data_IF_602598749777
#
_entry.id   IF_602598749777
#
_cell.length_a   1.000
_cell.length_b   1.000
_cell.length_c   1.000
_cell.angle_alpha   90.00
_cell.angle_beta   90.00
_cell.angle_gamma   90.00
#
_symmetry.space_group_name_H-M   'P 1'
#
loop_
_entity.id
_entity.type
_entity.pdbx_description
1 polymer ?
#
# COMPACT_ATOMS: atom_id res chain seq x y z
N UNK A 1 -8.06 17.73 9.17
CA UNK A 1 -7.16 17.03 7.41
C UNK A 1 -6.15 16.45 7.81
N UNK A 2 -4.87 16.87 8.63
CA UNK A 2 -4.23 16.20 9.41
C UNK A 2 -4.52 14.74 10.33
N UNK A 3 -5.77 14.54 11.27
CA UNK A 3 -6.27 13.42 11.76
C UNK A 3 -6.65 12.31 10.70
N UNK A 4 -7.27 13.00 9.40
CA UNK A 4 -7.46 12.17 8.35
C UNK A 4 -5.94 11.62 7.39
N UNK A 5 -5.29 12.66 7.67
CA UNK A 5 -4.11 12.00 6.67
C UNK A 5 -2.91 10.90 7.43
N UNK A 6 -3.07 10.77 8.75
CA UNK A 6 -2.77 9.98 9.83
C UNK A 6 -3.41 8.88 9.63
N UNK A 7 -4.76 8.47 10.05
CA UNK A 7 -5.60 7.34 9.48
C UNK A 7 -5.25 6.69 8.00
N UNK A 8 -4.81 7.81 7.17
CA UNK A 8 -4.61 7.11 5.60
C UNK A 8 -2.83 6.14 5.33
N UNK A 9 -2.27 7.12 6.15
CA UNK A 9 -1.15 6.49 6.20
C UNK A 9 -1.22 5.46 7.45
N UNK A 10 -1.98 5.21 8.53
CA UNK A 10 -1.97 3.98 9.01
C UNK A 10 -2.42 3.06 8.52
N UNK A 11 -3.54 2.83 8.03
CA UNK A 11 -4.13 2.48 6.78
C UNK A 11 -3.11 1.47 5.67
N UNK A 12 -2.26 2.55 5.06
CA UNK A 12 -1.12 1.65 4.09
C UNK A 12 -0.14 0.97 4.83
N UNK A 13 0.25 1.37 6.26
CA UNK A 13 1.23 0.87 6.84
C UNK A 13 0.75 -0.76 7.59
N UNK A 14 -0.86 -0.43 7.43
CA UNK A 14 -1.57 -1.91 7.88
C UNK A 14 -1.70 -2.56 6.86
N UNK A 15 -1.55 -2.43 5.45
CA UNK A 15 -1.01 -2.40 3.92
C UNK A 15 0.14 -3.80 3.95
N UNK A 16 0.78 -2.66 4.89
CA UNK A 16 2.65 -3.59 4.43
C UNK A 16 2.06 -5.08 5.24
N UNK A 17 1.90 -4.72 6.52
CA UNK A 17 1.79 -5.61 7.77
C UNK A 17 0.99 -6.83 7.45
N UNK A 18 -0.07 -6.88 6.53
CA UNK A 18 -1.10 -8.10 6.07
C UNK A 18 0.00 -8.66 5.02
N UNK A 19 0.17 -7.92 4.12
CA UNK A 19 1.49 -8.66 3.35
C UNK A 19 2.53 -9.34 3.73
N UNK A 20 2.81 -8.81 4.63
CA UNK A 20 4.07 -9.57 5.44
C UNK A 20 3.48 -11.44 6.07
N UNK A 21 2.27 -11.37 6.23
CA UNK A 21 1.93 -12.45 6.53
C UNK A 21 1.40 -13.60 5.08
N UNK A 22 1.43 -12.80 4.18
CA UNK A 22 0.53 -13.30 3.04
C UNK A 22 2.06 -14.15 2.09
N UNK A 23 2.84 -13.47 1.98
CA UNK A 23 4.29 -13.53 1.33
C UNK A 23 5.37 -13.82 1.95
N UNK A 24 6.73 -14.57 1.44
CA UNK A 24 7.99 -15.18 2.22
C UNK A 24 8.91 -13.99 1.46
N UNK A 25 8.64 -13.61 0.37
CA UNK A 25 9.64 -12.15 0.44
C UNK A 25 8.91 -10.81 0.25
N UNK A 26 9.20 -9.72 0.94
CA UNK A 26 8.50 -8.67 1.52
C UNK A 26 9.17 -7.39 2.23
N UNK A 27 8.34 -6.17 2.04
CA UNK A 27 9.44 -5.23 2.71
C UNK A 27 9.12 -5.25 4.15
N UNK A 28 10.06 -5.01 5.24
CA UNK A 28 9.65 -4.63 6.42
C UNK A 28 9.51 -3.01 6.36
N UNK A 29 8.36 -2.91 7.53
CA UNK A 29 7.64 -1.05 7.87
C UNK A 29 8.07 -1.01 9.03
N UNK A 30 8.04 0.10 9.70
CA UNK A 30 7.69 0.14 10.58
C UNK A 30 7.02 2.27 11.00
N UNK A 31 5.70 2.31 11.49
CA UNK A 31 5.75 3.39 11.85
C UNK A 31 6.28 4.18 12.68
N UNK A 32 5.80 5.64 12.33
CA UNK A 32 7.25 6.04 13.24
C UNK A 32 6.13 7.38 13.07
N UNK A 33 6.51 8.58 14.18
CA UNK A 33 5.55 9.75 14.44
C UNK A 33 6.59 10.49 14.20
N UNK A 34 6.49 11.89 12.86
CA UNK A 34 7.20 13.01 12.76
C UNK A 34 6.28 13.94 13.43
N UNK A 35 7.15 14.58 14.36
CA UNK A 35 6.86 16.12 15.03
C UNK A 35 7.76 17.56 14.65
N UNK A 36 6.75 18.20 13.92
CA UNK A 36 7.54 19.74 13.58
C UNK A 36 6.12 20.73 14.12
N UNK A 37 7.26 21.56 13.85
CA UNK A 37 7.01 23.24 14.50
C UNK A 37 7.14 24.09 13.07
N UNK A 38 5.67 24.40 12.73
CA UNK A 38 5.48 25.67 11.61
C UNK A 38 5.71 26.88 12.28
N UNK A 39 6.49 27.65 11.89
CA UNK A 39 7.50 29.21 12.12
C UNK A 39 6.57 30.02 11.49
N UNK A 40 5.96 29.67 10.15
CA UNK A 40 5.32 30.87 9.30
C UNK A 40 3.85 31.02 9.49
N UNK A 41 3.46 32.28 9.31
CA UNK A 41 2.31 32.43 9.22
C UNK A 41 1.14 31.50 8.33
N UNK A 42 -0.15 31.77 8.15
CA UNK A 42 -1.31 31.50 7.74
C UNK A 42 -1.15 31.90 6.14
N UNK A 43 -0.74 32.38 5.50
CA UNK A 43 -0.35 32.74 4.09
C UNK A 43 0.14 32.24 3.28
N UNK A 44 1.17 30.76 3.97
CA UNK A 44 1.43 30.35 3.20
C UNK A 44 1.19 28.97 2.92
N UNK A 45 0.43 28.23 1.96
CA UNK A 45 -0.15 26.70 2.06
C UNK A 45 1.03 25.77 2.20
N UNK A 46 1.08 24.68 3.02
CA UNK A 46 1.96 23.82 2.93
C UNK A 46 1.83 23.06 2.08
N UNK A 47 2.60 22.64 1.21
CA UNK A 47 3.27 22.25 0.51
C UNK A 47 4.07 20.88 1.42
N UNK A 48 3.85 20.14 1.70
CA UNK A 48 4.45 19.16 2.59
C UNK A 48 5.31 18.10 1.54
N UNK A 49 6.28 18.86 1.05
CA UNK A 49 7.77 17.95 0.58
C UNK A 49 8.37 17.65 1.59
N UNK A 50 8.72 16.92 2.48
CA UNK A 50 9.23 16.39 3.94
C UNK A 50 10.76 16.09 3.05
N UNK A 51 11.57 17.04 2.91
CA UNK A 51 12.83 16.76 2.52
C UNK A 51 13.64 16.40 4.02
N UNK A 52 14.23 15.08 3.77
CA UNK A 52 15.35 15.30 4.98
C UNK A 52 16.72 16.12 4.89
N UNK A 53 16.27 16.90 5.25
CA UNK A 53 17.49 18.50 5.19
C UNK A 53 18.56 17.61 6.29
N UNK A 54 19.71 17.17 6.07
CA UNK A 54 20.71 17.06 7.03
C UNK A 54 20.91 18.65 7.91
N UNK A 55 20.63 18.92 9.15
CA UNK A 55 20.69 19.89 9.54
C UNK A 55 21.89 20.79 9.48
N UNK A 56 22.48 21.80 8.63
CA UNK A 56 23.79 22.44 8.30
C UNK A 56 22.69 23.90 8.20
N UNK A 57 22.67 24.42 9.53
CA UNK A 57 22.48 25.94 9.41
C UNK A 57 22.27 26.91 8.75
N UNK A 58 21.74 26.80 7.94
CA UNK A 58 21.15 28.02 7.20
C UNK A 58 20.22 28.57 7.52
N UNK A 59 19.60 29.52 8.28
CA UNK A 59 18.28 30.17 8.10
C UNK A 59 17.82 30.72 6.66
N UNK A 60 16.73 30.65 5.86
CA UNK A 60 16.50 30.92 4.92
C UNK A 60 15.83 32.29 5.39
N UNK A 61 15.74 32.75 6.32
CA UNK A 61 14.81 34.26 6.91
C UNK A 61 15.51 34.45 8.19
N UNK A 62 16.25 35.77 7.51
CA UNK A 62 16.58 36.87 8.07
C UNK A 62 15.56 37.98 8.36
N UNK A 63 14.36 37.62 9.24
CA UNK A 63 13.30 38.94 9.49
C UNK A 63 13.58 39.73 10.73
N UNK A 64 14.53 40.93 10.63
CA UNK A 64 14.47 41.96 11.57
C UNK A 64 13.18 42.86 11.36
N UNK A 65 12.28 42.24 12.12
CA UNK A 65 10.46 42.86 11.62
C UNK A 65 9.56 42.99 12.48
N UNK A 66 9.63 43.88 13.70
CA UNK A 66 8.44 43.63 14.49
C UNK A 66 7.36 43.65 14.04
N UNK A 67 6.69 42.78 13.37
CA UNK A 67 4.86 42.45 13.73
C UNK A 67 4.65 41.02 14.50
N UNK A 68 3.59 41.38 14.91
CA UNK A 68 2.91 40.03 15.78
C UNK A 68 3.40 38.74 15.51
N UNK A 69 4.63 38.27 16.02
CA UNK A 69 4.82 36.83 15.60
C UNK A 69 3.92 35.74 15.91
N UNK A 70 2.74 35.28 15.85
CA UNK A 70 1.54 34.08 15.83
C UNK A 70 2.23 33.15 16.51
N UNK A 71 1.96 32.81 17.70
CA UNK A 71 2.36 31.44 18.39
C UNK A 71 2.25 30.27 16.97
N UNK A 72 4.02 29.57 17.21
CA UNK A 72 4.25 28.53 16.26
C UNK A 72 2.93 27.39 16.80
N UNK A 73 2.80 26.41 15.16
CA UNK A 73 1.37 25.28 15.18
C UNK A 73 2.73 24.44 15.40
N UNK A 74 2.32 23.19 16.42
CA UNK A 74 2.62 22.26 15.91
C UNK A 74 2.18 21.19 15.74
N UNK A 75 3.12 20.36 14.77
CA UNK A 75 2.09 18.81 14.13
C UNK A 75 2.72 17.99 14.29
N UNK A 76 1.62 16.62 14.37
CA UNK A 76 2.47 15.58 14.86
C UNK A 76 1.82 14.11 13.47
N UNK A 77 2.64 14.20 12.96
CA UNK A 77 2.38 13.57 11.57
C UNK A 77 2.25 12.40 11.49
N UNK A 78 1.98 11.19 11.24
CA UNK A 78 2.10 9.69 11.28
C UNK A 78 3.67 9.32 9.49
N UNK A 79 4.28 8.28 9.46
CA UNK A 79 5.00 8.42 8.25
C UNK A 79 5.20 6.85 8.69
N UNK A 80 5.52 6.11 7.73
CA UNK A 80 6.39 4.89 7.43
C UNK A 80 7.55 4.60 7.17
N UNK A 81 8.54 4.09 7.44
CA UNK A 81 9.81 4.10 7.42
C UNK A 81 9.84 2.25 6.89
N UNK A 82 10.43 2.61 5.38
CA UNK A 82 10.05 1.03 4.33
C UNK A 82 11.49 0.63 4.30
N UNK A 83 12.00 -0.58 4.40
CA UNK A 83 13.32 -1.14 4.28
C UNK A 83 13.40 -1.40 2.65
N UNK A 84 14.72 -1.12 2.18
CA UNK A 84 15.34 -1.04 1.69
C UNK A 84 15.53 -2.15 0.48
N UNK A 85 14.99 -1.72 -0.88
CA UNK A 85 15.02 -3.34 -1.69
C UNK A 85 16.16 -4.33 -2.36
N UNK A 86 17.47 -3.46 -1.26
CA UNK A 86 19.07 -4.19 -1.58
C UNK A 86 19.09 -4.91 -0.22
N UNK A 87 18.24 -4.72 0.99
CA UNK A 87 18.16 -5.09 2.11
C UNK A 87 17.50 -6.13 2.39
N UNK A 88 16.03 -5.87 1.97
CA UNK A 88 14.96 -6.98 1.05
C UNK A 88 16.26 -8.42 0.85
N UNK A 89 16.69 -8.13 -0.46
CA UNK A 89 17.38 -8.87 -1.28
C UNK A 89 18.62 -9.58 -0.05
N UNK A 90 19.09 -8.96 0.53
CA UNK A 90 20.39 -9.86 0.93
C UNK A 90 19.55 -10.18 2.44
N UNK A 91 18.96 -10.34 3.17
CA UNK A 91 17.90 -11.02 4.16
C UNK A 91 17.08 -12.01 3.55
N UNK A 92 17.00 -12.73 1.94
CA UNK A 92 16.77 -13.42 2.05
C UNK A 92 17.76 -13.78 0.83
N UNK A 93 18.86 -14.00 0.69
CA UNK A 93 20.35 -14.78 -0.37
C UNK A 93 19.73 -14.43 -1.28
N UNK A 94 19.33 -13.19 -1.88
CA UNK A 94 19.02 -12.73 -3.25
C UNK A 94 19.00 -11.73 -3.49
N UNK A 95 19.11 -11.27 -5.59
CA UNK A 95 19.55 -10.27 -5.63
C UNK A 95 18.35 -9.29 -5.95
N UNK A 96 18.74 -7.87 -5.84
CA UNK A 96 17.27 -6.77 -6.93
C UNK A 96 17.63 -6.92 -8.32
N UNK A 97 16.44 -7.07 -9.13
CA UNK A 97 16.18 -7.34 -10.37
C UNK A 97 15.85 -5.95 -11.15
N UNK A 98 16.47 -5.06 -11.61
CA UNK A 98 16.18 -4.34 -12.51
C UNK A 98 15.64 -4.04 -13.98
N UNK A 99 15.85 -5.38 -14.40
CA UNK A 99 15.21 -5.59 -15.35
C UNK A 99 13.45 -6.16 -15.67
N UNK A 100 13.04 -5.77 -17.00
CA UNK A 100 11.89 -6.20 -16.90
C UNK A 100 11.68 -7.79 -17.00
N UNK A 101 10.69 -8.33 -16.47
CA UNK A 101 10.57 -9.63 -16.24
C UNK A 101 9.09 -9.85 -16.73
N UNK A 102 8.46 -10.50 -17.98
CA UNK A 102 7.21 -10.74 -18.12
C UNK A 102 6.70 -11.02 -17.14
N UNK A 103 5.17 -10.57 -16.62
CA UNK A 103 4.70 -11.31 -15.63
C UNK A 103 4.39 -13.00 -15.43
N UNK A 104 4.29 -13.34 -16.85
CA UNK A 104 4.20 -15.01 -17.18
C UNK A 104 5.32 -15.45 -16.48
N UNK A 105 6.62 -15.23 -16.24
CA UNK A 105 7.71 -15.74 -16.27
C UNK A 105 8.14 -15.08 -14.68
N UNK A 106 7.26 -15.26 -14.34
CA UNK A 106 7.49 -14.45 -12.43
C UNK A 106 7.88 -15.74 -11.93
N UNK A 107 8.09 -15.75 -10.46
CA UNK A 107 7.16 -16.99 -9.36
C UNK A 107 5.47 -16.89 -9.65
N UNK A 108 5.01 -18.07 -9.86
CA UNK A 108 3.36 -18.27 -10.02
C UNK A 108 2.73 -18.01 -8.74
N UNK A 109 3.16 -18.54 -7.86
CA UNK A 109 2.31 -18.92 -6.53
C UNK A 109 2.50 -17.04 -5.99
N UNK A 110 3.79 -16.55 -5.77
CA UNK A 110 3.98 -15.71 -5.42
C UNK A 110 3.22 -14.30 -6.07
N UNK A 111 3.05 -14.50 -7.49
CA UNK A 111 2.77 -13.78 -8.39
C UNK A 111 0.92 -13.66 -8.24
N UNK A 112 0.23 -15.02 -7.89
CA UNK A 112 -0.93 -14.94 -7.44
C UNK A 112 -1.38 -14.23 -5.93
N UNK A 113 -0.41 -14.60 -5.16
CA UNK A 113 -0.81 -13.78 -4.01
C UNK A 113 -0.47 -12.26 -4.11
N UNK A 114 0.41 -11.73 -5.08
CA UNK A 114 0.45 -10.46 -5.35
C UNK A 114 -0.38 -9.80 -5.60
N UNK A 115 -1.39 -10.90 -6.95
CA UNK A 115 -2.82 -10.10 -7.00
C UNK A 115 -4.19 -10.27 -6.32
N UNK A 116 -4.17 -11.62 -5.69
CA UNK A 116 -4.96 -11.15 -4.39
C UNK A 116 -5.04 -10.36 -3.52
N UNK A 117 -3.61 -10.20 -2.91
CA UNK A 117 -3.52 -8.99 -2.37
C UNK A 117 -4.03 -7.45 -2.65
N UNK A 118 -3.85 -7.64 -3.94
CA UNK A 118 -3.97 -5.84 -4.44
C UNK A 118 -5.28 -5.88 -5.02
N UNK A 119 -6.24 -7.37 -5.73
CA UNK A 119 -7.82 -7.32 -4.97
C UNK A 119 -8.24 -6.88 -3.61
N UNK A 120 -7.24 -7.30 -2.35
CA UNK A 120 -8.15 -7.34 -1.00
C UNK A 120 -8.19 -6.10 -0.50
N UNK A 121 -6.70 -4.83 -0.61
CA UNK A 121 -7.04 -3.52 -0.51
C UNK A 121 -7.26 -2.65 -1.75
N UNK A 122 -8.11 -3.14 -2.65
CA UNK A 122 -8.43 -2.27 -3.85
C UNK A 122 -7.45 -1.80 -4.62
N UNK A 123 -6.19 -2.24 -4.63
CA UNK A 123 -5.08 -1.03 -4.98
C UNK A 123 -5.22 -1.54 -7.10
N UNK A 124 -5.70 -0.69 -7.50
CA UNK A 124 -5.57 -1.04 -9.38
C UNK A 124 -4.47 -0.23 -9.44
N UNK A 125 -4.12 0.79 -9.27
CA UNK A 125 -2.51 1.50 -9.10
C UNK A 125 -1.45 0.66 -8.75
N UNK A 126 -1.55 -0.60 -10.12
CA UNK A 126 -0.21 -1.27 -10.23
C UNK A 126 0.15 -1.82 -11.74
N UNK A 127 1.40 -2.10 -11.65
CA UNK A 127 1.62 -3.03 -13.03
C UNK A 127 2.29 -4.27 -13.20
N UNK A 128 2.03 -5.36 -12.87
CA UNK A 128 3.37 -6.36 -13.14
C UNK A 128 4.06 -6.27 -14.63
N UNK A 129 3.03 -5.94 -15.67
CA UNK A 129 3.62 -5.66 -17.60
C UNK A 129 4.41 -4.04 -17.17
N UNK A 130 4.54 -3.18 -16.54
CA UNK A 130 4.99 -2.32 -16.55
C UNK A 130 6.17 -1.95 -15.25
N UNK A 131 5.90 -2.15 -14.46
CA UNK A 131 6.97 -2.34 -13.50
C UNK A 131 6.64 -1.36 -12.55
N UNK A 132 5.47 -0.82 -12.10
CA UNK A 132 5.14 0.44 -11.89
C UNK A 132 4.32 -0.12 -10.37
N UNK A 133 4.92 0.22 -8.88
CA UNK A 133 4.51 -0.31 -7.73
C UNK A 133 4.97 -1.49 -7.70
N UNK A 134 5.88 -2.57 -7.80
CA UNK A 134 6.11 -3.42 -7.46
C UNK A 134 7.96 -3.07 -7.70
N UNK A 135 8.68 -3.76 -6.44
CA UNK A 135 10.41 -4.45 -7.43
C UNK A 135 9.96 -6.19 -7.45
N UNK A 136 11.63 -6.63 -7.83
CA UNK A 136 11.49 -7.64 -8.63
C UNK A 136 13.14 -8.18 -7.86
N UNK A 137 12.67 -9.23 -7.48
CA UNK A 137 13.85 -9.77 -6.47
C UNK A 137 13.67 -11.26 -6.91
N UNK A 138 15.24 -11.38 -7.69
CA UNK A 138 15.86 -12.68 -7.99
C UNK A 138 16.13 -13.69 -7.14
N UNK A 139 15.47 -14.70 -6.79
CA UNK A 139 16.39 -15.73 -5.60
C UNK A 139 15.95 -17.28 -6.78
N UNK A 140 17.11 -17.84 -6.32
CA UNK A 140 17.14 -19.21 -7.13
C UNK A 140 16.61 -19.75 -8.61
N UNK A 141 16.63 -18.92 -9.66
CA UNK A 141 16.31 -19.09 -10.63
C UNK A 141 14.90 -17.98 -11.51
N UNK A 142 14.06 -17.61 -10.11
CA UNK A 142 12.72 -16.96 -10.35
C UNK A 142 13.17 -15.32 -9.71
N UNK A 143 11.65 -14.94 -10.25
CA UNK A 143 11.70 -13.76 -10.31
C UNK A 143 10.69 -13.36 -9.43
N UNK A 144 10.13 -12.69 -7.98
CA UNK A 144 9.48 -12.58 -6.85
C UNK A 144 9.34 -10.84 -6.97
N UNK A 145 8.01 -10.79 -7.43
CA UNK A 145 6.85 -9.38 -7.24
C UNK A 145 6.75 -9.54 -5.56
N UNK A 146 7.48 -8.09 -5.31
CA UNK A 146 7.27 -7.01 -3.97
C UNK A 146 6.11 -6.10 -4.27
N UNK A 147 5.20 -5.83 -4.07
CA UNK A 147 4.44 -4.41 -4.22
C UNK A 147 4.63 -3.52 -3.07
N UNK A 148 4.36 -2.76 -3.70
CA UNK A 148 4.90 -1.43 -2.39
C UNK A 148 4.21 -0.41 -2.87
N UNK A 149 3.88 1.06 -2.08
CA UNK A 149 3.00 2.16 -2.94
C UNK A 149 1.22 1.76 -2.44
N UNK A 150 1.00 2.08 -1.93
CA UNK A 150 -0.56 1.39 -1.38
C UNK A 150 -1.30 2.18 -0.63
N UNK A 151 -1.09 4.07 -1.10
CA UNK A 151 -1.55 5.03 -0.71
C UNK A 151 -2.75 5.22 -1.89
N UNK A 152 -2.60 4.71 -3.45
CA UNK A 152 -4.07 4.66 -3.84
C UNK A 152 -4.65 3.37 -4.15
N UNK A 153 -5.11 3.02 -2.82
CA UNK A 153 -5.51 1.47 -2.72
C UNK A 153 -7.12 2.18 -2.32
N UNK A 154 -8.03 1.05 -2.22
CA UNK A 154 -9.84 1.13 -1.83
C UNK A 154 -9.56 1.57 -0.70
N UNK A 155 -8.46 0.27 0.16
CA UNK A 155 -8.58 0.52 1.64
C UNK A 155 -7.72 1.84 1.74
N UNK A 156 -7.20 2.41 1.61
CA UNK A 156 -6.69 3.90 2.18
C UNK A 156 -7.78 4.87 1.73
N UNK A 157 -8.40 4.95 0.44
CA UNK A 157 -9.49 5.59 0.44
C UNK A 157 -9.09 7.26 0.30
N UNK A 158 -7.90 7.68 0.49
CA UNK A 158 -7.46 9.14 0.69
C UNK A 158 -8.05 9.97 -0.47
N UNK A 159 -8.50 11.19 0.48
CA UNK A 159 -8.98 12.19 -0.45
C UNK A 159 -8.61 12.81 -1.61
N UNK A 160 -7.43 12.26 -1.97
CA UNK A 160 -6.49 12.53 -3.06
C UNK A 160 -6.33 11.01 -4.45
N UNK A 161 -7.33 10.07 -3.73
CA UNK A 161 -6.62 8.79 -4.55
C UNK A 161 -7.72 9.69 -5.93
N UNK A 162 -7.45 8.62 -6.91
CA UNK A 162 -7.82 8.55 -8.55
C UNK A 162 -7.91 6.94 -8.96
N UNK A 163 -8.90 6.62 -9.67
CA UNK A 163 -8.88 5.67 -10.43
C UNK A 163 -7.92 5.85 -11.38
N UNK A 164 -7.05 4.51 -11.55
CA UNK A 164 -5.60 4.94 -12.65
C UNK A 164 -6.30 4.40 -13.85
N UNK A 165 -5.76 5.00 -14.84
CA UNK A 165 -6.11 5.12 -16.02
C UNK A 165 -4.24 4.05 -16.71
N UNK A 166 -5.01 3.77 -17.69
CA UNK A 166 -3.74 2.43 -18.64
C UNK A 166 -3.59 3.05 -19.79
N UNK A 167 -2.66 3.39 -20.19
CA UNK A 167 -2.68 3.94 -21.54
C UNK A 167 -3.74 4.86 -22.25
N UNK A 168 -3.79 5.69 -21.17
CA UNK A 168 -5.14 7.17 -21.24
C UNK A 168 -6.20 6.26 -21.75
N UNK A 169 -6.81 4.73 -21.09
CA UNK A 169 -7.84 4.17 -21.31
C UNK A 169 -8.01 4.16 -19.60
N UNK A 170 -9.66 4.78 -18.96
CA UNK A 170 -10.07 4.31 -17.96
C UNK A 170 -10.03 3.03 -17.57
N UNK A 171 -10.06 2.71 -16.19
CA UNK A 171 -10.71 1.17 -15.84
C UNK A 171 -12.44 1.42 -15.73
N UNK A 172 -12.92 0.36 -15.64
CA UNK A 172 -14.07 0.03 -15.59
C UNK A 172 -14.87 -0.49 -13.94
N UNK A 173 -13.99 0.77 -13.32
CA UNK A 173 -14.60 1.02 -11.77
C UNK A 173 -14.79 2.75 -11.73
N UNK A 174 -15.80 3.23 -11.15
CA UNK A 174 -16.25 4.99 -10.97
C UNK A 174 -15.11 5.39 -9.75
N UNK A 175 -15.45 4.46 -8.41
CA UNK A 175 -13.97 4.59 -7.29
C UNK A 175 -13.39 3.67 -7.11
N UNK A 176 -11.84 4.65 -6.34
CA UNK A 176 -11.15 3.53 -5.78
C UNK A 176 -11.33 2.58 -4.69
N UNK A 177 -12.31 2.68 -3.91
CA UNK A 177 -12.77 1.75 -3.23
C UNK A 177 -13.45 0.35 -4.34
N UNK A 178 -13.79 0.52 -5.29
CA UNK A 178 -14.63 -0.35 -6.16
C UNK A 178 -13.09 -1.69 -6.83
N UNK A 179 -13.07 -2.75 -6.18
CA UNK A 179 -12.78 -3.86 -6.27
C UNK A 179 -12.45 -4.27 -7.87
N UNK A 180 -10.84 -4.47 -8.46
CA UNK A 180 -11.05 -5.28 -9.82
C UNK A 180 -9.80 -5.88 -9.71
N UNK A 181 -9.72 -7.20 -9.74
CA UNK A 181 -9.09 -8.15 -9.76
C UNK A 181 -8.19 -8.10 -11.52
N UNK A 182 -6.65 -7.67 -11.27
CA UNK A 182 -5.45 -7.09 -12.31
C UNK A 182 -4.53 -8.25 -12.09
N UNK A 183 -4.60 -9.54 -11.71
CA UNK A 183 -3.63 -10.77 -11.75
C UNK A 183 -3.69 -11.38 -13.02
N UNK A 184 -2.56 -12.16 -13.75
CA UNK A 184 -2.94 -12.86 -14.98
C UNK A 184 -3.25 -14.54 -14.77
N UNK A 185 -4.17 -14.74 -15.92
CA UNK A 185 -4.15 -16.03 -15.38
C UNK A 185 -3.07 -17.52 -15.43
N UNK A 186 -3.50 -18.05 -14.28
CA UNK A 186 -2.66 -19.17 -14.28
C UNK A 186 -3.10 -21.04 -13.64
N UNK A 187 -2.11 -21.17 -13.64
CA UNK A 187 -2.99 -22.63 -13.11
C UNK A 187 -4.07 -22.50 -12.42
N UNK A 188 -5.36 -23.00 -12.60
CA UNK A 188 -6.44 -22.94 -11.38
C UNK A 188 -6.40 -23.44 -10.13
N UNK A 189 -5.63 -24.67 -10.31
CA UNK A 189 -5.31 -25.01 -9.15
C UNK A 189 -4.41 -24.66 -7.88
N UNK A 190 -3.46 -23.19 -8.43
CA UNK A 190 -3.10 -22.55 -7.87
C UNK A 190 -3.73 -21.06 -7.24
N UNK A 191 -4.40 -21.40 -7.85
CA UNK A 191 -5.80 -19.77 -7.72
C UNK A 191 -6.54 -20.24 -6.15
N UNK A 192 -6.78 -21.92 -6.13
CA UNK A 192 -7.63 -22.37 -4.96
C UNK A 192 -6.60 -22.93 -3.95
N UNK A 193 -5.47 -22.62 -4.60
CA UNK A 193 -4.22 -22.71 -3.16
C UNK A 193 -4.20 -21.89 -2.42
N UNK A 194 -4.16 -20.67 -3.27
CA UNK A 194 -4.17 -19.45 -2.50
C UNK A 194 -5.07 -18.87 -2.10
N UNK A 195 -6.40 -19.02 -2.64
CA UNK A 195 -7.24 -18.60 -1.84
C UNK A 195 -7.53 -19.65 -0.38
N UNK A 196 -7.41 -20.83 -0.41
CA UNK A 196 -7.15 -21.75 0.95
C UNK A 196 -6.56 -21.04 1.99
N UNK A 197 -4.84 -20.50 1.33
CA UNK A 197 -4.07 -19.79 1.89
C UNK A 197 -4.32 -18.43 3.19
N UNK A 198 -5.22 -17.01 2.10
CA UNK A 198 -5.79 -16.25 2.25
C UNK A 198 -6.53 -16.78 3.37
N UNK A 199 -7.78 -17.32 3.07
CA UNK A 199 -8.80 -17.46 4.48
C UNK A 199 -8.09 -18.13 5.51
N UNK A 200 -6.62 -19.17 5.39
CA UNK A 200 -6.05 -19.43 6.51
C UNK A 200 -5.71 -18.28 7.50
N UNK A 201 -5.49 -17.51 6.80
CA UNK A 201 -4.83 -15.69 7.47
C UNK A 201 -5.63 -14.94 7.74
N UNK A 202 -7.07 -15.15 7.36
CA UNK A 202 -8.30 -14.00 8.15
C UNK A 202 -7.67 -13.74 9.18
N UNK A 203 -8.32 -14.83 10.30
CA UNK A 203 -8.05 -14.21 11.55
C UNK A 203 -6.90 -13.30 12.24
N UNK A 204 -5.69 -14.16 11.55
CA UNK A 204 -4.13 -13.16 11.98
C UNK A 204 -4.29 -11.66 11.38
N UNK A 205 -4.96 -11.44 10.02
CA UNK A 205 -5.27 -10.33 9.15
C UNK A 205 -6.05 -9.47 9.74
N UNK A 206 -7.22 -9.88 10.90
CA UNK A 206 -8.26 -8.90 11.30
C UNK A 206 -8.03 -8.47 12.70
N UNK A 207 -6.94 -9.62 13.49
CA UNK A 207 -6.09 -9.18 14.02
C UNK A 207 -5.28 -7.85 14.40
N UNK A 208 -4.55 -7.93 13.01
CA UNK A 208 -3.61 -6.79 12.99
C UNK A 208 -3.96 -5.25 12.86
N UNK A 209 -5.90 -5.41 12.29
CA UNK A 209 -6.30 -4.53 12.50
C UNK A 209 -6.70 -3.81 13.77
N UNK A 210 -7.56 -4.98 14.85
CA UNK A 210 -7.69 -4.58 16.12
C UNK A 210 -6.43 -4.31 16.92
N UNK A 211 -5.59 -4.73 16.71
CA UNK A 211 -4.39 -4.31 17.77
C UNK A 211 -4.28 -2.71 17.55
N UNK A 212 -4.21 -2.16 15.82
CA UNK A 212 -3.93 -0.74 15.71
C UNK A 212 -5.00 0.43 16.00
N UNK A 213 -6.55 -0.56 16.44
CA UNK A 213 -7.41 -0.18 16.52
C UNK A 213 -7.37 1.42 17.03
N UNK A 214 -6.72 1.53 18.38
CA UNK A 214 -6.21 2.90 19.18
C UNK A 214 -5.63 3.74 18.25
N UNK A 215 -5.07 3.06 17.16
CA UNK A 215 -4.05 4.41 16.37
C UNK A 215 -4.83 5.10 15.23
N UNK A 216 -6.04 4.80 15.34
CA UNK A 216 -6.83 5.06 14.63
C UNK A 216 -7.38 6.89 14.96
N UNK A 217 -7.25 8.01 14.71
CA UNK A 217 -8.19 9.21 15.04
C UNK A 217 -9.55 9.34 14.64
N UNK A 218 -10.17 8.44 14.23
CA UNK A 218 -11.40 8.32 13.51
C UNK A 218 -12.04 7.07 13.58
N UNK A 219 -12.65 7.29 14.38
CA UNK A 219 -13.16 5.50 14.97
C UNK A 219 -14.30 4.48 13.52
N UNK A 220 -14.76 5.80 12.59
CA UNK A 220 -15.28 5.54 11.33
C UNK A 220 -13.88 4.97 10.40
N UNK A 221 -13.38 5.84 10.54
CA UNK A 221 -12.05 5.45 9.56
C UNK A 221 -11.41 3.93 9.81
N UNK A 222 -11.26 3.86 11.40
CA UNK A 222 -11.28 2.14 12.17
C UNK A 222 -12.28 1.35 10.90
N UNK A 223 -13.69 1.46 11.40
CA UNK A 223 -14.56 0.28 10.98
C UNK A 223 -15.12 0.07 9.51
N UNK A 224 -14.27 1.35 8.35
CA UNK A 224 -13.93 1.40 7.29
C UNK A 224 -13.14 0.30 6.34
N UNK A 225 -11.81 1.14 7.65
CA UNK A 225 -10.69 -0.50 7.17
C UNK A 225 -11.09 -1.52 7.19
N UNK A 226 -12.09 -2.04 8.63
CA UNK A 226 -11.82 -3.19 9.04
C UNK A 226 -12.85 -4.40 8.16
N UNK A 227 -14.43 -3.07 7.95
CA UNK A 227 -15.11 -3.88 6.84
C UNK A 227 -14.58 -3.88 5.37
N UNK A 228 -13.91 -3.08 5.00
CA UNK A 228 -13.26 -3.48 3.65
C UNK A 228 -12.95 -4.83 3.65
N UNK A 229 -12.04 -4.97 4.82
CA UNK A 229 -10.98 -6.17 4.64
C UNK A 229 -11.89 -7.54 4.70
N UNK A 230 -12.57 -7.40 5.50
CA UNK A 230 -13.76 -8.05 5.76
C UNK A 230 -14.42 -8.59 4.61
N UNK A 231 -15.02 -7.56 3.96
CA UNK A 231 -15.67 -8.02 2.63
C UNK A 231 -15.02 -8.65 1.68
N UNK A 232 -13.79 -8.42 1.54
CA UNK A 232 -12.71 -9.36 0.38
C UNK A 232 -12.49 -10.91 1.62
N UNK A 233 -12.52 -11.26 2.52
CA UNK A 233 -12.79 -12.35 2.85
C UNK A 233 -15.07 -12.82 2.57
N UNK A 234 -15.23 -12.15 2.36
CA UNK A 234 -16.45 -12.68 2.27
C UNK A 234 -16.52 -13.14 0.70
N UNK A 235 -15.82 -12.38 -0.17
CA UNK A 235 -15.44 -12.59 -1.57
C UNK A 235 -14.88 -14.04 -1.93
N UNK A 236 -13.98 -14.34 -1.10
CA UNK A 236 -13.38 -15.60 -1.10
C UNK A 236 -14.14 -16.77 -0.58
N UNK A 237 -15.13 -16.72 0.38
CA UNK A 237 -15.53 -17.57 1.14
C UNK A 237 -17.33 -17.94 0.12
N UNK A 238 -17.12 -16.87 -0.87
CA UNK A 238 -18.32 -17.10 -1.53
C UNK A 238 -17.78 -17.84 -3.09
N UNK A 239 -18.62 -18.83 -3.27
CA UNK A 239 -17.48 -19.79 -4.87
C UNK A 239 -17.81 -19.01 -5.84
N UNK A 240 -19.46 -18.67 -5.87
CA UNK A 240 -19.42 -17.85 -7.09
C UNK A 240 -19.30 -15.79 -7.49
N UNK A 241 -18.62 -15.40 -6.09
CA UNK A 241 -18.38 -14.48 -6.27
C UNK A 241 -16.89 -14.40 -6.70
N UNK A 242 -16.32 -15.61 -5.95
CA UNK A 242 -14.48 -15.76 -6.50
C UNK A 242 -14.48 -16.23 -7.42
N UNK A 243 -15.30 -17.20 -8.05
CA UNK A 243 -15.32 -17.51 -9.63
C UNK A 243 -15.19 -15.64 -10.16
N UNK A 244 -16.59 -15.28 -10.23
CA UNK A 244 -17.04 -14.03 -11.21
C UNK A 244 -16.08 -13.09 -10.94
N UNK A 245 -15.45 -12.59 -10.11
CA UNK A 245 -14.59 -11.27 -9.59
C UNK A 245 -13.28 -11.76 -9.27
N UNK A 246 -12.94 -12.86 -9.74
CA UNK A 246 -11.15 -13.33 -9.50
C UNK A 246 -10.87 -14.16 -10.25
N UNK A 247 -11.35 -15.17 -10.99
CA UNK A 247 -11.23 -16.49 -11.60
C UNK A 247 -11.36 -16.21 -13.08
N UNK A 248 -12.50 -15.47 -13.37
CA UNK A 248 -12.88 -15.31 -15.15
C UNK A 248 -12.31 -13.93 -15.04
N UNK A 249 -12.44 -12.87 -14.62
CA UNK A 249 -11.73 -12.01 -14.65
C UNK A 249 -10.13 -11.28 -14.88
N UNK A 250 -9.47 -12.67 -14.42
CA UNK A 250 -8.36 -12.94 -14.71
C UNK A 250 -7.67 -12.62 -16.49
N UNK A 251 -6.22 -11.90 -16.38
CA UNK A 251 -6.15 -11.49 -17.71
C UNK A 251 -4.96 -12.63 -18.23
N UNK A 252 -5.45 -12.54 -19.47
CA UNK A 252 -4.57 -13.57 -20.58
C UNK A 252 -3.11 -13.00 -21.20
N UNK A 253 -3.42 -11.58 -21.43
CA UNK A 253 -2.23 -10.31 -21.79
C UNK A 253 -2.00 -9.65 -20.72
#
# INVERSE_FOLDING_TARGET
MEDRSNDDVLKEYLAYKMYELLSPIHFKTRLATLEYTDTRGEKDELHPLAIFLNDSKNSLYNDEGAWAARKPKNHTLLTILIEDDKVVARRHDAKVLKRFVHPLNQEETVSITNAFFQFMIGNTDFSTAYSHNQKLIFKEGKSYPIPYDFDMSGLVNASYSVVSNINNTSLDIDKVTERQYRGFKRNPALFEDTRRHFLSKESEILKILEAHKSLFKEARSYEMAHNYVSDFFAILKNDLRFQKEILKVAREK
#
